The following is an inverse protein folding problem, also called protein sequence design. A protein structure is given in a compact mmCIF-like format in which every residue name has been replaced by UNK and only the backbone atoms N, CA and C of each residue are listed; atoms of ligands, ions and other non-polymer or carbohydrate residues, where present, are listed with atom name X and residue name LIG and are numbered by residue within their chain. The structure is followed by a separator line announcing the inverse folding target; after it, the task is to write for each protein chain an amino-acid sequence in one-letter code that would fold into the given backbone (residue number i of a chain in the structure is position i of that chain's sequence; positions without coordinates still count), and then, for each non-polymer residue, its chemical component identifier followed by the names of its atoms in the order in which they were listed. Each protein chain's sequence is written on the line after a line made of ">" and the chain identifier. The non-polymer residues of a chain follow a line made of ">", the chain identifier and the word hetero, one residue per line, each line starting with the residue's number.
data_IF_405796019235
#
_entry.id   IF_405796019235
#
_cell.length_a   1.000
_cell.length_b   1.000
_cell.length_c   1.000
_cell.angle_alpha   90.00
_cell.angle_beta   90.00
_cell.angle_gamma   90.00
#
_symmetry.space_group_name_H-M   'P 1'
#
loop_
_entity.id
_entity.type
_entity.pdbx_description
1 polymer ?
#
# COMPACT_ATOMS: atom_id res chain seq x y z
N UNK A 1 -14.51 9.27 14.42
CA UNK A 1 -12.89 8.97 14.00
C UNK A 1 -12.02 9.07 13.31
N UNK A 2 -10.95 9.83 13.43
CA UNK A 2 -10.14 10.45 12.37
C UNK A 2 -9.04 9.07 11.87
N UNK A 3 -9.27 9.31 9.78
CA UNK A 3 -8.26 8.39 9.74
C UNK A 3 -6.84 8.40 9.65
N UNK A 4 -5.58 8.31 10.09
CA UNK A 4 -4.79 8.87 9.86
C UNK A 4 -3.63 7.66 9.15
N UNK A 5 -2.40 8.54 8.62
CA UNK A 5 -1.24 7.61 7.83
C UNK A 5 -1.38 6.29 8.51
N UNK A 6 -0.97 6.54 10.04
CA UNK A 6 -0.75 4.88 10.58
C UNK A 6 -1.58 3.89 10.45
N UNK A 7 -3.30 4.43 10.43
CA UNK A 7 -3.94 4.00 10.06
C UNK A 7 -3.99 3.44 8.74
N UNK A 8 -3.69 4.02 7.57
CA UNK A 8 -3.71 3.67 6.21
C UNK A 8 -2.44 2.54 6.35
N UNK A 9 -1.16 2.79 6.64
CA UNK A 9 -0.50 1.73 6.62
C UNK A 9 -0.45 0.73 7.66
N UNK A 10 -1.44 0.80 8.89
CA UNK A 10 -1.75 -0.64 9.33
C UNK A 10 -2.43 -1.56 8.42
N UNK A 11 -3.37 -0.80 7.72
CA UNK A 11 -4.63 -1.54 6.65
C UNK A 11 -3.75 -2.45 5.69
N UNK A 12 -3.05 -1.31 5.18
CA UNK A 12 -2.16 -1.67 4.12
C UNK A 12 -1.33 -2.92 4.14
N UNK A 13 -0.78 -3.21 5.69
CA UNK A 13 -0.08 -4.37 5.90
C UNK A 13 -0.96 -5.63 6.00
N UNK A 14 -1.95 -5.50 5.60
CA UNK A 14 -3.04 -6.78 5.62
C UNK A 14 -2.50 -7.10 4.36
N UNK A 15 -1.96 -6.75 2.98
CA UNK A 15 -1.59 -6.60 2.07
C UNK A 15 -0.60 -7.24 1.35
N UNK A 16 -0.51 -8.48 1.09
CA UNK A 16 0.39 -9.41 0.80
C UNK A 16 0.76 -9.56 -0.92
N UNK A 17 2.07 -9.36 -0.90
CA UNK A 17 2.96 -10.12 -2.68
C UNK A 17 2.43 -11.15 -2.40
N UNK A 18 1.87 -11.58 -3.55
CA UNK A 18 1.56 -13.29 -4.00
C UNK A 18 3.04 -13.70 -4.01
N UNK A 19 3.69 -13.19 -4.71
CA UNK A 19 5.06 -13.64 -4.76
C UNK A 19 5.86 -13.91 -3.94
N UNK A 20 6.26 -12.74 -3.13
CA UNK A 20 7.29 -12.87 -1.82
C UNK A 20 6.53 -12.65 -0.75
N UNK A 21 5.71 -13.00 -0.13
CA UNK A 21 4.56 -13.42 0.44
C UNK A 21 4.87 -12.24 1.78
N UNK A 22 5.29 -11.12 1.63
CA UNK A 22 5.64 -9.99 2.37
C UNK A 22 4.42 -8.91 2.18
N UNK A 23 3.96 -8.36 3.26
CA UNK A 23 3.43 -6.93 2.64
C UNK A 23 3.99 -5.96 2.16
N UNK A 24 2.77 -5.66 1.45
CA UNK A 24 3.31 -4.53 0.82
C UNK A 24 4.03 -2.96 1.17
N UNK A 25 3.70 -2.51 2.58
CA UNK A 25 4.44 -1.48 3.67
C UNK A 25 6.05 -1.94 3.35
N UNK A 26 6.03 -3.41 3.83
CA UNK A 26 7.57 -3.50 4.46
C UNK A 26 8.56 -4.02 2.80
N UNK A 27 7.75 -3.85 2.02
CA UNK A 27 7.98 -4.26 0.30
C UNK A 27 8.67 -2.69 -0.15
N UNK A 28 7.97 -1.85 0.85
CA UNK A 28 8.76 -0.52 0.35
C UNK A 28 7.66 0.43 -1.16
N UNK A 29 6.60 -0.94 -1.23
CA UNK A 29 5.87 -0.65 -2.50
C UNK A 29 5.05 0.48 -2.53
N UNK A 30 4.54 1.11 -1.02
CA UNK A 30 3.67 2.23 -0.47
C UNK A 30 4.47 3.75 -1.10
N UNK A 31 4.31 4.13 -1.77
CA UNK A 31 5.40 5.68 -1.82
C UNK A 31 4.78 6.93 -1.18
N UNK A 32 3.52 6.88 -1.08
CA UNK A 32 2.91 8.03 -0.59
C UNK A 32 1.31 7.70 -0.41
N UNK A 33 0.93 8.70 1.03
CA UNK A 33 -0.31 8.52 1.29
C UNK A 33 -0.64 10.13 1.73
N UNK A 34 -1.91 10.18 0.87
CA UNK A 34 -2.74 11.70 1.13
C UNK A 34 -3.80 11.26 1.40
N UNK A 35 -4.50 12.24 3.04
CA UNK A 35 -5.49 11.64 3.62
C UNK A 35 -6.19 13.52 3.24
N UNK A 36 -7.15 13.06 2.57
CA UNK A 36 -8.08 14.75 2.34
C UNK A 36 -9.50 14.20 3.25
N UNK A 37 -9.92 15.85 4.04
CA UNK A 37 -10.95 15.76 4.94
C UNK A 37 -11.97 16.22 3.76
N UNK A 38 -13.48 15.17 3.65
CA UNK A 38 -14.20 15.66 2.82
C UNK A 38 -15.39 15.15 3.68
N UNK A 39 -16.44 16.08 3.83
CA UNK A 39 -17.73 15.86 4.27
C UNK A 39 -18.19 15.01 5.23
N UNK A 40 -16.94 15.50 6.33
CA UNK A 40 -17.08 14.66 7.97
C UNK A 40 -16.84 13.43 7.62
N UNK A 41 -15.56 13.09 6.42
CA UNK A 41 -15.01 11.79 6.05
C UNK A 41 -13.69 12.23 5.32
N UNK A 42 -13.07 10.83 5.54
CA UNK A 42 -11.57 11.49 4.92
C UNK A 42 -11.64 10.33 3.75
N UNK A 43 -11.04 11.20 2.42
CA UNK A 43 -10.59 10.51 1.51
C UNK A 43 -9.18 10.21 1.48
N UNK A 44 -9.39 8.91 0.87
CA UNK A 44 -7.76 8.17 0.80
C UNK A 44 -7.06 8.20 -0.03
N UNK A 45 -6.14 8.63 -0.77
CA UNK A 45 -5.15 8.29 -1.80
C UNK A 45 -4.20 8.18 -1.71
N UNK A 46 -3.50 6.86 -2.28
CA UNK A 46 -2.78 5.78 -2.26
C UNK A 46 -1.30 6.23 -3.13
N UNK A 47 0.14 6.23 -3.33
CA UNK A 47 0.60 5.83 -4.74
C UNK A 47 1.38 4.60 -4.37
N UNK A 48 1.14 3.63 -5.04
CA UNK A 48 1.99 2.61 -4.84
C UNK A 48 2.83 2.36 -5.74
N UNK A 49 4.02 0.76 -6.21
CA UNK A 49 4.45 0.55 -7.23
C UNK A 49 4.61 -0.80 -7.06
N UNK A 50 4.91 -1.59 -8.24
CA UNK A 50 5.51 -2.52 -8.57
C UNK A 50 6.72 -3.06 -8.12
N UNK A 51 6.79 -4.76 -7.98
CA UNK A 51 8.32 -4.79 -7.74
C UNK A 51 8.75 -5.02 -9.02
N UNK A 52 7.79 -5.21 -10.00
CA UNK A 52 8.49 -5.38 -11.56
C UNK A 52 7.26 -4.91 -12.14
N UNK A 53 7.20 -4.00 -13.36
CA UNK A 53 5.87 -3.69 -14.39
C UNK A 53 5.48 -4.47 -14.84
N UNK A 54 6.28 -5.79 -14.97
CA UNK A 54 5.06 -6.75 -15.56
C UNK A 54 4.98 -7.52 -14.39
N UNK A 55 4.69 -7.08 -13.58
CA UNK A 55 4.21 -8.12 -12.33
C UNK A 55 2.39 -8.18 -12.75
N UNK A 56 2.58 -9.63 -12.53
CA UNK A 56 0.58 -9.97 -13.11
C UNK A 56 0.08 -9.99 -12.01
N UNK A 57 0.42 -9.77 -10.75
CA UNK A 57 -0.52 -9.99 -9.70
C UNK A 57 -0.94 -8.41 -9.26
N UNK A 58 -0.42 -7.23 -10.14
CA UNK A 58 -0.44 -5.82 -9.99
C UNK A 58 -1.99 -5.28 -9.72
N UNK A 59 -3.16 -5.78 -10.60
CA UNK A 59 -4.38 -5.39 -10.52
C UNK A 59 -5.20 -6.16 -9.08
N UNK A 60 -4.66 -7.18 -8.94
CA UNK A 60 -4.99 -7.97 -7.94
C UNK A 60 -4.64 -7.35 -6.24
N UNK A 61 -3.12 -6.42 -5.97
CA UNK A 61 -2.60 -5.79 -4.85
C UNK A 61 -3.48 -4.41 -4.95
N UNK A 62 -3.63 -3.92 -6.41
CA UNK A 62 -4.78 -2.44 -5.81
C UNK A 62 -6.17 -3.13 -5.52
N UNK A 63 -6.61 -3.54 -6.14
CA UNK A 63 -7.68 -3.88 -5.36
C UNK A 63 -8.32 -4.39 -4.33
N UNK A 64 -6.93 -5.29 -3.87
CA UNK A 64 -6.69 -5.46 -2.19
C UNK A 64 -6.34 -4.25 -1.24
N UNK A 65 -5.69 -3.15 -1.71
CA UNK A 65 -5.09 -2.45 -1.15
C UNK A 65 -6.68 -1.61 -1.08
N UNK A 66 -7.42 -1.67 -2.54
CA UNK A 66 -8.85 -0.70 -1.80
C UNK A 66 -9.99 -1.14 -0.66
N UNK A 67 -9.58 -2.75 -0.86
CA UNK A 67 -10.62 -2.91 -0.32
C UNK A 67 -10.24 -3.22 0.98
N UNK A 68 -9.42 -3.34 1.96
CA UNK A 68 -8.55 -3.00 3.12
C UNK A 68 -9.09 -1.86 3.43
N UNK A 69 -8.59 -0.64 2.97
CA UNK A 69 -8.94 0.45 3.13
C UNK A 69 -10.19 1.26 3.06
N UNK A 70 -11.12 0.44 2.18
CA UNK A 70 -12.72 0.70 2.53
C UNK A 70 -13.36 0.12 3.86
N UNK A 71 -12.60 -1.14 4.27
CA UNK A 71 -12.87 -1.65 5.33
C UNK A 71 -13.00 -0.92 6.64
N UNK A 72 -12.09 -0.08 6.59
CA UNK A 72 -11.81 0.96 7.58
C UNK A 72 -12.75 1.41 8.53
N UNK A 73 -13.96 1.58 7.93
CA UNK A 73 -15.04 1.87 8.61
C UNK A 73 -15.60 3.31 7.70
N UNK A 74 -16.93 3.62 8.33
CA UNK A 74 -17.69 4.90 7.77
C UNK A 74 -17.41 6.15 7.73
N UNK A 75 -15.87 6.46 8.58
CA UNK A 75 -15.20 7.58 8.36
C UNK A 75 -14.57 7.65 7.34
N UNK A 76 -14.46 6.59 6.10
CA UNK A 76 -13.73 6.36 4.92
C UNK A 76 -14.69 6.97 3.96
N UNK A 77 -14.15 7.85 3.07
CA UNK A 77 -15.09 8.74 2.23
C UNK A 77 -14.28 7.65 0.60
N UNK A 78 -14.14 8.45 -0.60
CA UNK A 78 -13.52 8.09 -1.38
C UNK A 78 -11.87 6.95 -0.86
N UNK A 79 -11.48 6.01 -1.56
CA UNK A 79 -10.25 5.53 -2.16
C UNK A 79 -9.89 5.17 -3.05
N UNK A 80 -9.19 6.14 -3.17
CA UNK A 80 -7.95 5.97 -5.00
C UNK A 80 -6.57 5.36 -4.69
N UNK A 81 -6.12 4.20 -5.36
CA UNK A 81 -4.92 3.62 -5.43
C UNK A 81 -4.23 3.50 -6.25
N UNK A 82 -3.27 4.54 -6.87
CA UNK A 82 -2.69 4.62 -8.09
C UNK A 82 -1.16 4.18 -8.23
N UNK A 83 -1.01 3.58 -9.44
CA UNK A 83 0.29 3.21 -9.83
C UNK A 83 1.16 3.83 -10.42
N UNK A 84 2.25 4.07 -9.71
CA UNK A 84 3.54 4.58 -9.94
C UNK A 84 4.38 4.01 -10.56
N UNK A 85 5.07 3.77 -11.98
CA UNK A 85 5.88 3.27 -11.88
C UNK A 85 7.49 4.07 -11.94
N UNK A 86 7.50 5.52 -11.51
CA UNK A 86 8.79 6.21 -11.53
C UNK A 86 8.65 6.94 -9.95
N UNK A 87 9.66 6.88 -9.36
CA UNK A 87 10.85 6.26 -9.46
C UNK A 87 10.53 4.66 -9.38
N UNK A 88 11.19 3.59 -10.31
CA UNK A 88 11.12 2.36 -10.26
C UNK A 88 11.47 2.04 -8.69
N UNK A 89 10.42 0.59 -8.41
CA UNK A 89 10.94 -0.18 -7.18
C UNK A 89 12.62 -0.99 -6.87
N UNK A 90 13.41 -1.13 -6.03
CA UNK A 90 14.60 -1.28 -5.95
C UNK A 90 14.42 -2.10 -4.57
N UNK A 91 15.25 -3.10 -4.10
CA UNK A 91 15.07 -4.03 -2.87
C UNK A 91 15.55 -2.99 -1.71
N UNK A 92 16.55 -2.01 -2.23
CA UNK A 92 16.50 -0.97 -1.07
C UNK A 92 15.63 -0.34 -0.06
N UNK A 93 14.76 -0.57 -1.00
CA UNK A 93 13.38 0.35 -0.30
C UNK A 93 12.76 -0.70 0.67
N UNK A 94 12.95 -2.22 0.80
CA UNK A 94 12.48 -2.75 1.78
C UNK A 94 12.77 -2.55 3.27
N UNK A 95 12.02 -2.72 4.26
CA UNK A 95 12.72 -3.04 5.21
C UNK A 95 13.34 -3.91 5.69
N UNK A 96 14.37 -3.91 6.46
CA UNK A 96 15.17 -4.65 7.40
C UNK A 96 14.90 -5.85 7.33
N UNK A 97 13.56 -6.02 8.26
CA UNK A 97 12.78 -7.14 8.28
C UNK A 97 12.42 -7.97 7.24
N UNK A 98 11.59 -7.09 6.10
CA UNK A 98 11.46 -7.58 4.97
C UNK A 98 12.74 -8.53 4.31
N UNK A 99 13.78 -7.62 4.39
CA UNK A 99 14.68 -7.81 3.53
C UNK A 99 15.48 -9.22 4.47
N UNK A 100 15.74 -9.51 5.77
CA UNK A 100 16.00 -10.49 6.29
C UNK A 100 15.32 -11.51 6.31
N UNK A 101 14.25 -11.68 6.28
CA UNK A 101 13.31 -13.22 5.55
C UNK A 101 13.10 -13.25 4.06
N UNK A 102 13.47 -12.69 3.09
CA UNK A 102 13.76 -12.72 2.00
C UNK A 102 15.09 -13.26 1.95
N UNK A 103 16.21 -13.14 2.50
CA UNK A 103 17.92 -13.48 2.44
C UNK A 103 18.41 -12.60 1.86
N UNK A 104 18.16 -11.37 1.41
CA UNK A 104 18.78 -10.53 0.95
C UNK A 104 19.42 -9.15 2.01
N UNK A 105 20.58 -9.41 2.27
CA UNK A 105 21.49 -8.82 2.67
C UNK A 105 21.94 -7.72 1.63
#
# INVERSE_FOLDING_TARGET
>A
MTITEETVFAALRQVHDPELFINVVDLGLVYEVAITPAEGKSDIHVKMTMTSPACPAGPQLIQEAKDVLADLGEAVGKVTVEVVLDPPWTPDRMTDDARDELGMY
#
